data_IF_294973042983
#
_entry.id   IF_294973042983
#
_cell.length_a   1.000
_cell.length_b   1.000
_cell.length_c   1.000
_cell.angle_alpha   90.00
_cell.angle_beta   90.00
_cell.angle_gamma   90.00
#
_symmetry.space_group_name_H-M   'P 1'
#
loop_
_entity.id
_entity.type
_entity.pdbx_description
1 polymer ?
#
# COMPACT_ATOMS: atom_id res chain seq x y z
N UNK A 1 -17.49 -0.30 3.87
CA UNK A 1 -16.60 -0.97 3.66
C UNK A 1 -15.45 -1.26 4.68
N UNK A 2 -14.19 -2.24 4.17
CA UNK A 2 -13.38 -2.79 5.39
C UNK A 2 -12.63 -2.22 5.30
N UNK A 3 -12.30 -1.68 6.31
CA UNK A 3 -10.92 -0.55 6.79
C UNK A 3 -9.53 -1.60 5.93
N UNK A 4 -8.67 -0.99 5.35
CA UNK A 4 -7.42 -2.08 4.93
C UNK A 4 -7.39 -2.79 3.39
N UNK A 5 -8.88 -2.62 2.94
CA UNK A 5 -9.21 -3.58 1.79
C UNK A 5 -8.17 -2.65 0.67
N UNK A 6 -7.50 -3.44 0.77
CA UNK A 6 -6.42 -3.48 -0.60
C UNK A 6 -6.37 -4.19 -2.35
N UNK A 7 -6.56 -3.46 -2.99
CA UNK A 7 -6.41 -3.86 -4.54
C UNK A 7 -5.31 -3.40 -4.48
N UNK A 8 -4.49 -4.44 -5.21
CA UNK A 8 -3.62 -4.86 -6.37
C UNK A 8 -3.54 -5.30 -7.85
N UNK A 9 -2.93 -4.52 -8.22
CA UNK A 9 -2.78 -4.11 -10.00
C UNK A 9 -1.43 -4.47 -10.15
N UNK A 10 -0.88 -5.48 -10.69
CA UNK A 10 0.63 -5.66 -11.55
C UNK A 10 -0.16 -6.84 -13.07
N UNK A 11 0.95 -6.43 -14.11
CA UNK A 11 0.86 -6.99 -14.95
C UNK A 11 0.86 -8.50 -14.64
N UNK A 12 0.34 -9.54 -15.27
CA UNK A 12 0.28 -10.46 -15.12
C UNK A 12 1.81 -11.09 -15.87
N UNK A 13 2.07 -10.69 -16.89
CA UNK A 13 3.27 -10.90 -18.00
C UNK A 13 4.00 -10.06 -17.94
N UNK A 14 5.76 -10.23 -17.80
CA UNK A 14 6.42 -9.04 -18.61
C UNK A 14 7.73 -9.35 -19.15
N UNK A 15 8.09 -8.79 -20.03
CA UNK A 15 9.45 -9.24 -20.81
C UNK A 15 10.59 -9.15 -19.72
N UNK A 16 11.46 -10.26 -20.03
CA UNK A 16 12.76 -9.67 -19.30
C UNK A 16 13.31 -8.40 -19.45
N UNK A 17 13.66 -7.96 -18.30
CA UNK A 17 14.61 -6.20 -18.06
C UNK A 17 12.95 -5.60 -18.04
N UNK A 18 11.59 -5.66 -18.48
CA UNK A 18 10.57 -4.66 -18.69
C UNK A 18 10.24 -4.16 -17.18
N UNK A 19 9.98 -2.66 -17.20
CA UNK A 19 9.60 -1.89 -16.53
C UNK A 19 7.81 -2.16 -15.80
N UNK A 20 7.79 -3.04 -15.35
CA UNK A 20 5.84 -2.73 -14.63
C UNK A 20 6.14 -1.99 -13.87
N UNK A 21 4.40 -1.26 -13.78
CA UNK A 21 3.35 -0.56 -12.79
C UNK A 21 2.98 -1.54 -12.09
N UNK A 22 3.58 -1.59 -10.95
CA UNK A 22 2.55 -2.20 -9.40
C UNK A 22 2.26 -1.18 -8.87
N UNK A 23 0.72 -1.08 -8.95
CA UNK A 23 -0.21 -0.08 -8.58
C UNK A 23 -1.07 -0.63 -7.36
N UNK A 24 -1.80 0.50 -6.04
CA UNK A 24 -2.03 -0.29 -5.13
C UNK A 24 -3.12 0.77 -4.61
N UNK A 25 -4.23 -0.04 -4.55
CA UNK A 25 -5.38 1.21 -3.70
C UNK A 25 -5.69 0.23 -2.72
N UNK A 26 -5.44 0.97 -1.33
CA UNK A 26 -5.97 0.98 -0.35
C UNK A 26 -7.31 1.43 0.35
N UNK A 27 -8.23 0.95 0.69
CA UNK A 27 -9.49 1.56 1.65
C UNK A 27 -9.03 1.89 2.71
N UNK A 28 -8.49 3.26 3.29
CA UNK A 28 -8.59 3.62 4.55
C UNK A 28 -8.80 5.01 4.77
N UNK A 29 -9.64 5.34 5.69
CA UNK A 29 -9.91 6.88 6.17
C UNK A 29 -8.67 7.85 6.29
N UNK A 30 -7.63 7.27 6.53
CA UNK A 30 -6.38 8.36 6.55
C UNK A 30 -6.49 9.58 7.44
N UNK A 31 -6.88 9.15 8.40
CA UNK A 31 -7.25 10.93 9.57
C UNK A 31 -6.23 11.01 10.49
N UNK A 32 -5.62 12.30 9.82
CA UNK A 32 -4.46 13.00 10.40
C UNK A 32 -4.06 13.28 11.84
N UNK A 33 -5.50 13.19 12.45
CA UNK A 33 -5.18 13.45 13.79
C UNK A 33 -5.78 14.68 14.61
N UNK A 34 -5.67 15.94 13.43
CA UNK A 34 -5.55 17.44 13.79
C UNK A 34 -7.27 18.01 13.16
N UNK A 35 -8.18 17.17 12.97
CA UNK A 35 -9.55 17.47 12.87
C UNK A 35 -10.12 17.50 14.04
N UNK A 36 -11.08 17.98 14.50
CA UNK A 36 -11.98 18.78 15.63
C UNK A 36 -13.55 18.05 14.79
N UNK A 37 -14.12 16.92 15.72
CA UNK A 37 -15.12 16.82 16.16
C UNK A 37 -16.31 18.33 15.62
N UNK A 38 -17.21 18.68 15.03
CA UNK A 38 -17.96 19.66 15.13
C UNK A 38 -18.88 19.48 16.12
N UNK A 39 -19.68 18.54 16.32
CA UNK A 39 -20.22 18.12 17.11
C UNK A 39 -19.94 17.98 19.15
N UNK A 40 -18.85 17.94 19.22
CA UNK A 40 -17.93 17.36 20.47
C UNK A 40 -17.05 18.51 21.07
N UNK A 41 -16.44 19.06 19.80
CA UNK A 41 -15.11 20.04 19.78
C UNK A 41 -14.14 19.45 20.49
N UNK A 42 -13.98 17.89 20.09
CA UNK A 42 -13.17 16.89 20.60
C UNK A 42 -11.82 16.82 19.05
N UNK A 43 -10.74 16.41 19.55
CA UNK A 43 -9.68 16.12 18.45
C UNK A 43 -9.87 14.66 18.46
N UNK A 44 -10.19 14.77 16.49
CA UNK A 44 -10.31 12.85 16.51
C UNK A 44 -8.76 12.13 16.26
N UNK A 45 -8.84 10.62 17.02
CA UNK A 45 -7.49 10.56 16.99
C UNK A 45 -7.29 9.87 15.29
N UNK A 46 -5.66 10.22 15.37
CA UNK A 46 -4.86 10.14 14.53
C UNK A 46 -5.33 8.57 13.65
N UNK A 47 -5.72 8.58 12.94
CA UNK A 47 -5.87 6.66 11.90
C UNK A 47 -5.19 6.11 10.98
N UNK A 48 -4.22 6.66 10.27
CA UNK A 48 -3.63 6.04 9.17
C UNK A 48 -2.78 4.98 9.22
N UNK A 49 -2.17 4.85 7.75
CA UNK A 49 -1.69 3.85 7.55
C UNK A 49 -0.23 4.48 7.98
N UNK A 50 1.28 3.34 8.54
CA UNK A 50 2.40 3.42 8.98
C UNK A 50 3.23 3.69 7.88
N UNK A 51 3.35 2.15 7.98
CA UNK A 51 3.96 1.40 6.80
C UNK A 51 3.35 0.63 6.30
N UNK A 52 4.29 1.02 4.50
CA UNK A 52 4.05 -0.28 3.55
C UNK A 52 5.53 -0.74 2.79
N UNK A 53 5.50 -1.92 2.97
CA UNK A 53 6.30 -2.65 2.49
C UNK A 53 5.84 -3.58 1.14
N UNK A 54 7.01 -3.31 -0.12
CA UNK A 54 6.63 -3.67 -1.43
C UNK A 54 8.29 -4.68 -1.38
N UNK A 55 7.72 -6.24 -1.21
CA UNK A 55 8.50 -7.43 -1.64
C UNK A 55 8.35 -7.71 -2.61
N UNK A 56 9.64 -8.14 -3.47
CA UNK A 56 9.41 -9.20 -4.79
C UNK A 56 10.54 -10.22 -4.54
N UNK A 57 10.10 -11.51 -4.89
CA UNK A 57 10.75 -12.79 -4.53
C UNK A 57 11.50 -12.74 -3.30
N UNK A 58 10.93 -12.37 -1.96
CA UNK A 58 10.94 -12.59 -0.99
C UNK A 58 11.96 -11.61 -0.27
N UNK A 59 12.62 -10.34 -1.16
CA UNK A 59 13.45 -9.34 -1.02
C UNK A 59 12.56 -7.81 -1.15
N UNK A 60 12.82 -7.30 0.35
CA UNK A 60 12.12 -5.95 0.15
C UNK A 60 12.72 -5.13 -0.87
N UNK A 61 11.87 -4.63 -1.92
CA UNK A 61 11.95 -3.79 -2.95
C UNK A 61 12.10 -1.86 -2.72
N UNK A 62 11.07 -1.88 -1.72
CA UNK A 62 10.90 -0.58 -1.50
C UNK A 62 10.27 -0.75 0.27
N UNK A 63 10.41 0.29 0.91
CA UNK A 63 9.45 0.87 2.03
C UNK A 63 8.94 2.10 1.82
N UNK A 64 7.61 2.36 2.46
CA UNK A 64 6.97 3.57 1.99
C UNK A 64 6.70 4.14 3.81
N UNK A 65 6.83 4.62 4.63
CA UNK A 65 6.60 5.38 6.08
C UNK A 65 5.47 6.13 5.98
N UNK A 66 4.31 6.30 5.77
CA UNK A 66 3.26 6.90 5.74
C UNK A 66 3.03 7.58 6.90
N UNK A 67 2.59 8.97 6.40
CA UNK A 67 2.03 9.47 8.21
C UNK A 67 0.75 10.52 7.56
N UNK A 68 0.14 11.18 8.69
CA UNK A 68 -1.40 11.07 8.71
C UNK A 68 -1.37 12.61 7.56
N UNK A 69 -0.34 13.17 6.96
CA UNK A 69 -0.19 13.70 5.84
C UNK A 69 -0.78 13.10 4.72
N UNK A 70 -1.13 11.75 4.43
CA UNK A 70 -1.56 11.07 3.13
C UNK A 70 -2.67 11.42 2.96
N UNK A 71 -3.74 11.23 1.88
CA UNK A 71 -4.97 11.49 1.15
C UNK A 71 -5.28 9.96 2.18
N UNK A 72 -7.14 9.98 1.96
CA UNK A 72 -7.67 9.06 2.45
C UNK A 72 -7.71 8.17 1.07
N UNK A 73 -7.98 6.72 0.90
CA UNK A 73 -7.76 5.86 0.15
C UNK A 73 -6.77 5.84 -0.75
N UNK A 74 -5.43 5.89 0.08
CA UNK A 74 -4.00 6.08 -0.53
C UNK A 74 -3.98 5.21 -1.81
N UNK A 75 -3.32 5.72 -2.87
CA UNK A 75 -3.03 5.61 -4.12
C UNK A 75 -1.33 5.06 -4.33
N UNK A 76 -0.59 4.08 -4.14
CA UNK A 76 0.84 3.97 -4.62
C UNK A 76 0.64 3.34 -5.75
N UNK A 77 1.59 4.06 -6.84
CA UNK A 77 2.02 3.63 -7.59
C UNK A 77 3.59 3.29 -7.65
N UNK A 78 4.37 2.26 -8.04
CA UNK A 78 5.71 2.20 -8.17
C UNK A 78 5.67 1.45 -9.10
N UNK A 79 7.38 1.44 -9.89
CA UNK A 79 7.86 0.76 -10.65
C UNK A 79 8.98 -0.34 -10.61
N UNK A 80 8.20 -1.31 -11.00
CA UNK A 80 9.49 -2.82 -10.35
C UNK A 80 9.88 -2.93 -11.62
N UNK A 81 11.67 -3.13 -12.04
CA UNK A 81 11.85 -3.69 -12.94
C UNK A 81 11.92 -5.58 -13.11
N UNK A 82 11.58 -5.47 -13.95
CA UNK A 82 11.16 -7.36 -13.46
C UNK A 82 12.36 -8.20 -14.66
N UNK A 83 13.39 -8.31 -14.12
CA UNK A 83 14.04 -9.65 -14.45
C UNK A 83 13.90 -10.71 -14.91
N UNK A 84 13.25 -11.64 -13.70
CA UNK A 84 12.73 -13.18 -13.54
C UNK A 84 10.81 -12.45 -12.95
N UNK A 85 10.67 -14.11 -13.44
CA UNK A 85 9.13 -14.48 -12.77
C UNK A 85 9.28 -14.33 -11.26
N UNK A 86 8.02 -14.12 -10.42
CA UNK A 86 8.15 -13.91 -9.11
C UNK A 86 6.97 -13.85 -8.54
N UNK A 87 6.91 -13.09 -7.37
CA UNK A 87 5.99 -12.67 -6.60
C UNK A 87 5.87 -11.08 -5.95
N UNK A 88 5.11 -10.61 -6.52
CA UNK A 88 5.25 -9.66 -5.76
C UNK A 88 4.07 -9.44 -4.21
N UNK A 89 4.62 -9.14 -3.11
CA UNK A 89 4.13 -8.77 -2.06
C UNK A 89 4.01 -7.51 -1.45
N UNK A 90 2.64 -7.16 -1.34
CA UNK A 90 2.80 -5.68 -0.63
C UNK A 90 2.28 -5.90 0.92
N UNK A 91 2.78 -6.06 1.78
CA UNK A 91 2.05 -5.82 3.27
C UNK A 91 1.83 -4.29 3.59
N UNK A 92 1.34 -4.03 4.19
CA UNK A 92 0.73 -2.48 4.98
C UNK A 92 0.22 -2.81 6.50
N UNK A 93 0.63 -1.39 7.15
CA UNK A 93 -0.04 -1.45 8.35
C UNK A 93 -0.25 -0.21 9.01
N UNK A 94 -1.46 0.17 9.72
CA UNK A 94 -1.96 1.09 10.68
C UNK A 94 -1.51 1.02 12.16
N UNK A 95 -1.62 2.77 12.89
CA UNK A 95 -1.13 2.77 13.83
C UNK A 95 -2.20 2.40 14.81
N UNK A 96 -3.18 1.63 14.50
CA UNK A 96 -4.25 0.89 15.42
C UNK A 96 -4.16 -0.46 15.84
N UNK A 97 -3.15 -0.94 14.63
CA UNK A 97 -2.77 -2.70 14.91
C UNK A 97 -3.59 -3.20 14.24
N UNK A 98 -4.10 -2.68 12.83
CA UNK A 98 -4.04 -3.51 11.68
C UNK A 98 -3.46 -3.60 10.53
N UNK A 99 -2.98 -4.98 10.24
CA UNK A 99 -1.63 -5.73 9.50
C UNK A 99 -2.66 -6.07 7.96
N UNK A 100 -2.38 -6.11 6.69
CA UNK A 100 -2.82 -6.48 6.03
C UNK A 100 -1.73 -6.56 5.03
N UNK A 101 -1.63 -7.42 4.07
CA UNK A 101 -1.10 -8.71 2.93
C UNK A 101 -1.89 -8.23 1.72
N UNK A 102 -1.22 -8.12 0.40
CA UNK A 102 -1.89 -8.85 -0.48
C UNK A 102 -0.32 -9.14 -1.42
N UNK A 103 -0.67 -10.46 -2.50
CA UNK A 103 0.40 -10.74 -3.48
C UNK A 103 -0.44 -10.71 -4.72
N UNK A 104 0.54 -10.82 -5.65
CA UNK A 104 0.17 -10.47 -6.66
C UNK A 104 1.56 -11.53 -7.81
N UNK A 105 1.47 -12.27 -8.98
CA UNK A 105 2.33 -13.29 -9.17
C UNK A 105 2.38 -11.99 -10.70
N UNK A 106 4.15 -12.50 -11.41
CA UNK A 106 4.31 -11.87 -12.17
C UNK A 106 5.06 -13.19 -12.83
N UNK A 107 4.69 -13.39 -14.17
CA UNK A 107 5.73 -14.49 -15.19
C UNK A 107 6.42 -13.13 -16.27
N UNK A 108 7.88 -14.10 -16.13
CA UNK A 108 8.39 -13.25 -17.06
C UNK A 108 8.69 -13.95 -18.58
N UNK A 109 8.06 -13.49 -19.45
CA UNK A 109 7.87 -14.29 -20.94
C UNK A 109 8.47 -13.65 -22.10
#
# INVERSE_FOLDING_TARGET
MAVGAGILRVPKEAKKGEIVKVQMVITHPMEPGTRKDPQTGQIIPAYHLTKLEVLFNDKTVSVVDMGGGVSANPFIGLTLKVDESGIVKIAYEDNKGGKWEKTAEIRVV
#
